data_IF_731769463600
#
_entry.id   IF_731769463600
#
_cell.length_a   1.000
_cell.length_b   1.000
_cell.length_c   1.000
_cell.angle_alpha   90.00
_cell.angle_beta   90.00
_cell.angle_gamma   90.00
#
_symmetry.space_group_name_H-M   'P 1'
#
loop_
_entity.id
_entity.type
_entity.pdbx_description
1 polymer ?
#
# COMPACT_ATOMS: atom_id res chain seq x y z
N UNK A 1 -23.63 21.38 -17.28
CA UNK A 1 -22.72 21.45 -16.59
C UNK A 1 -22.89 20.66 -15.31
N UNK A 2 -23.86 20.81 -14.75
CA UNK A 2 -23.86 20.24 -13.01
C UNK A 2 -23.97 18.76 -13.14
N UNK A 3 -24.20 18.15 -14.31
CA UNK A 3 -24.46 16.63 -14.30
C UNK A 3 -23.07 16.06 -14.27
N UNK A 4 -22.43 16.96 -15.21
CA UNK A 4 -20.51 15.71 -15.27
C UNK A 4 -20.65 15.73 -14.45
N UNK A 5 -20.27 17.05 -13.23
CA UNK A 5 -19.47 17.16 -12.08
C UNK A 5 -20.02 15.68 -11.33
N UNK A 6 -21.46 15.60 -11.17
CA UNK A 6 -21.62 14.61 -10.76
C UNK A 6 -21.85 12.92 -10.78
N UNK A 7 -21.42 13.03 -11.97
CA UNK A 7 -21.28 11.43 -12.56
C UNK A 7 -19.30 11.45 -12.47
N UNK A 8 -18.56 12.15 -12.36
CA UNK A 8 -17.12 12.26 -12.21
C UNK A 8 -16.69 12.20 -11.11
N UNK A 9 -17.50 12.60 -9.55
CA UNK A 9 -17.88 12.91 -8.41
C UNK A 9 -18.02 10.91 -8.20
N UNK A 10 -19.02 10.39 -8.61
CA UNK A 10 -19.40 8.83 -8.50
C UNK A 10 -18.17 8.15 -8.95
N UNK A 11 -17.49 8.36 -10.09
CA UNK A 11 -16.92 7.46 -10.40
C UNK A 11 -15.29 7.18 -9.74
N UNK A 12 -14.92 8.18 -9.60
CA UNK A 12 -13.71 8.61 -8.53
C UNK A 12 -14.26 8.19 -7.41
N UNK A 13 -15.59 7.77 -6.32
CA UNK A 13 -15.74 7.20 -5.01
C UNK A 13 -15.63 5.98 -5.37
N UNK A 14 -16.22 5.05 -6.44
CA UNK A 14 -16.10 3.84 -6.72
C UNK A 14 -14.87 2.96 -6.92
N UNK A 15 -13.85 4.24 -7.56
CA UNK A 15 -12.27 3.46 -7.93
C UNK A 15 -12.03 3.72 -6.49
N UNK A 16 -11.94 4.88 -5.49
CA UNK A 16 -10.95 4.36 -4.23
C UNK A 16 -11.75 3.29 -3.17
N UNK A 17 -12.98 3.17 -3.54
CA UNK A 17 -13.66 1.99 -2.62
C UNK A 17 -12.71 0.59 -3.37
N UNK A 18 -12.86 0.71 -4.79
CA UNK A 18 -12.44 -0.83 -5.15
C UNK A 18 -10.99 -0.82 -4.63
N UNK A 19 -10.09 -0.20 -4.91
CA UNK A 19 -8.95 0.15 -4.25
C UNK A 19 -8.75 -0.38 -2.91
N UNK A 20 -9.32 0.37 -2.20
CA UNK A 20 -9.52 -0.04 -0.28
C UNK A 20 -9.98 -1.53 -0.06
N UNK A 21 -10.66 -1.71 -0.94
CA UNK A 21 -11.36 -3.55 -0.54
C UNK A 21 -9.91 -4.36 -1.28
N UNK A 22 -8.97 -3.94 -2.83
CA UNK A 22 -8.10 -4.60 -2.51
C UNK A 22 -6.96 -4.25 -1.73
N UNK A 23 -6.73 -3.64 -1.41
CA UNK A 23 -5.40 -3.12 -0.16
C UNK A 23 -6.24 -4.13 0.58
N UNK A 24 -7.32 -3.92 1.42
CA UNK A 24 -7.91 -5.08 2.74
C UNK A 24 -7.39 -6.54 2.23
N UNK A 25 -8.05 -6.53 1.48
CA UNK A 25 -7.90 -8.35 0.57
C UNK A 25 -6.16 -8.28 1.23
N UNK A 26 -5.25 -7.66 0.25
CA UNK A 26 -3.95 -8.10 0.70
C UNK A 26 -3.56 -7.78 2.12
N UNK A 27 -3.88 -7.32 2.87
CA UNK A 27 -3.46 -7.37 4.18
C UNK A 27 -3.97 -8.74 4.71
N UNK A 28 -5.19 -9.02 4.95
CA UNK A 28 -5.78 -10.08 5.12
C UNK A 28 -5.06 -11.25 4.80
N UNK A 29 -4.22 -11.33 3.67
CA UNK A 29 -3.34 -12.36 3.27
C UNK A 29 -2.43 -12.52 4.07
N UNK A 30 -1.56 -11.30 4.26
CA UNK A 30 -0.42 -10.90 5.12
C UNK A 30 -0.72 -11.44 6.27
N UNK A 31 -1.82 -10.72 6.93
CA UNK A 31 -2.31 -11.63 8.37
C UNK A 31 -2.38 -12.83 8.29
N UNK A 32 -2.68 -13.65 7.38
CA UNK A 32 -2.47 -15.15 7.43
C UNK A 32 -1.12 -15.65 7.23
N UNK A 33 -0.29 -15.36 6.39
CA UNK A 33 1.38 -15.35 6.55
C UNK A 33 1.93 -15.08 7.97
N UNK A 34 1.80 -13.90 8.41
CA UNK A 34 1.93 -14.19 9.70
C UNK A 34 1.45 -15.28 10.53
N UNK A 35 0.17 -15.60 10.87
CA UNK A 35 0.23 -16.67 11.87
C UNK A 35 0.76 -17.79 11.25
N UNK A 36 0.94 -17.90 10.04
CA UNK A 36 1.67 -19.08 9.99
C UNK A 36 2.93 -19.22 10.23
N UNK A 37 3.52 -17.70 10.20
CA UNK A 37 5.25 -17.85 10.96
C UNK A 37 4.94 -18.12 12.04
N UNK A 38 4.33 -17.97 12.87
CA UNK A 38 4.35 -17.86 14.22
C UNK A 38 3.88 -19.08 14.64
N UNK A 39 3.10 -20.32 13.81
CA UNK A 39 2.99 -21.57 13.54
C UNK A 39 4.55 -22.37 13.41
N UNK A 40 4.81 -22.05 12.41
CA UNK A 40 6.47 -22.55 11.66
C UNK A 40 7.17 -22.57 12.99
N UNK A 41 7.59 -21.35 13.62
CA UNK A 41 8.35 -21.57 15.00
C UNK A 41 8.18 -22.30 15.96
N UNK A 42 6.20 -22.07 16.42
CA UNK A 42 6.36 -23.08 17.74
C UNK A 42 6.28 -24.29 17.08
N UNK A 43 6.43 -24.93 16.43
CA UNK A 43 6.42 -26.25 15.54
C UNK A 43 7.83 -26.61 15.14
N UNK A 44 8.73 -25.73 15.58
CA UNK A 44 10.09 -26.03 15.26
C UNK A 44 11.01 -26.41 13.84
N UNK A 45 9.82 -25.68 12.85
CA UNK A 45 10.38 -26.26 11.66
C UNK A 45 11.54 -25.33 10.90
N UNK A 46 12.22 -25.99 9.51
CA UNK A 46 13.62 -25.44 9.33
C UNK A 46 13.55 -23.92 9.17
N UNK A 47 14.56 -23.20 10.11
CA UNK A 47 14.95 -22.13 9.82
C UNK A 47 14.78 -21.23 8.41
N UNK A 48 15.35 -22.23 7.09
CA UNK A 48 15.34 -21.81 6.09
C UNK A 48 14.14 -21.66 5.54
N UNK A 49 12.66 -22.36 6.03
CA UNK A 49 11.32 -22.05 5.13
C UNK A 49 11.00 -20.96 6.19
N UNK A 50 11.35 -20.76 7.16
CA UNK A 50 10.81 -19.52 7.59
C UNK A 50 11.47 -17.99 7.30
N UNK A 51 12.54 -18.41 6.81
CA UNK A 51 13.18 -16.87 6.18
C UNK A 51 12.52 -17.01 4.96
N UNK A 52 11.76 -17.50 3.73
CA UNK A 52 11.25 -17.64 2.40
C UNK A 52 10.00 -17.41 3.18
N UNK A 53 8.48 -17.42 3.98
CA UNK A 53 8.26 -16.73 4.12
C UNK A 53 8.47 -15.28 4.74
N UNK A 54 8.68 -15.45 5.67
CA UNK A 54 9.78 -13.81 6.24
C UNK A 54 10.09 -13.27 4.69
N UNK A 55 10.53 -13.44 3.79
CA UNK A 55 10.35 -12.95 2.55
C UNK A 55 9.50 -12.67 1.76
N UNK A 56 8.82 -13.56 1.82
CA UNK A 56 7.23 -13.68 0.83
C UNK A 56 6.48 -12.14 1.53
N UNK A 57 6.27 -12.32 2.47
CA UNK A 57 5.55 -11.31 3.60
C UNK A 57 6.17 -9.76 3.36
N UNK A 58 7.63 -9.94 3.12
CA UNK A 58 8.31 -8.22 3.29
C UNK A 58 7.74 -8.09 1.41
N UNK A 59 7.80 -8.87 0.70
CA UNK A 59 7.47 -8.86 -1.08
C UNK A 59 5.97 -8.57 -1.09
N UNK A 60 4.92 -8.95 -0.05
CA UNK A 60 3.81 -8.53 -0.07
C UNK A 60 3.16 -7.69 0.45
N UNK A 61 3.91 -6.91 1.44
CA UNK A 61 4.08 -5.73 2.28
C UNK A 61 4.54 -4.18 1.63
N UNK A 62 5.68 -4.37 0.75
CA UNK A 62 5.88 -3.62 -0.15
C UNK A 62 4.93 -3.20 -1.22
N UNK A 63 4.29 -4.56 -1.80
CA UNK A 63 3.18 -4.29 -3.18
C UNK A 63 2.25 -3.49 -2.26
N UNK A 64 1.71 -3.72 -1.08
CA UNK A 64 0.61 -2.82 -0.41
C UNK A 64 1.04 -1.24 -0.18
N UNK A 65 2.34 -1.39 0.59
CA UNK A 65 2.40 -0.42 -0.04
C UNK A 65 3.04 0.50 -0.70
N UNK A 66 3.52 0.03 -2.00
CA UNK A 66 3.27 1.05 -3.47
C UNK A 66 1.70 1.29 -3.89
N UNK A 67 0.88 0.71 -3.51
CA UNK A 67 -0.52 0.71 -4.00
C UNK A 67 -0.88 1.91 -3.23
N UNK A 68 -0.87 2.12 -1.96
CA UNK A 68 -1.25 3.42 -1.13
C UNK A 68 0.14 4.60 -1.72
N UNK A 69 1.30 4.35 -1.62
CA UNK A 69 2.66 5.33 -1.87
C UNK A 69 1.74 5.98 -3.72
N UNK A 70 1.30 5.25 -4.77
CA UNK A 70 0.60 6.00 -5.35
C UNK A 70 -0.61 6.65 -5.78
N UNK A 71 -1.23 6.64 -4.45
CA UNK A 71 -2.37 7.25 -4.42
C UNK A 71 -2.34 8.28 -3.83
N UNK A 72 -1.38 8.65 -2.81
CA UNK A 72 -0.83 9.73 -2.05
C UNK A 72 0.06 10.41 -3.01
N UNK A 73 1.04 9.82 -3.88
CA UNK A 73 1.65 10.86 -5.06
C UNK A 73 0.57 11.59 -5.93
N UNK A 74 -0.66 11.08 -6.17
CA UNK A 74 -1.67 11.52 -7.40
C UNK A 74 -2.49 12.01 -6.79
N UNK A 75 -2.94 11.83 -5.60
CA UNK A 75 -4.36 12.65 -4.94
C UNK A 75 -3.99 13.58 -3.03
N UNK A 76 -3.22 13.18 -3.20
CA UNK A 76 -3.08 13.79 -1.52
C UNK A 76 -1.73 15.03 -1.95
N UNK A 77 -0.95 14.71 -2.62
CA UNK A 77 -0.25 16.30 -3.19
C UNK A 77 -0.81 16.89 -3.25
N UNK A 78 -0.79 18.03 -3.02
CA UNK A 78 -1.72 19.22 -3.55
C UNK A 78 -0.28 20.07 -4.50
N UNK A 79 -0.27 19.75 -6.07
CA UNK A 79 0.58 19.99 -6.91
C UNK A 79 0.41 21.49 -7.49
N UNK A 80 -1.10 22.27 -6.45
CA UNK A 80 -1.73 23.16 -7.36
C UNK A 80 -0.75 24.68 -7.30
N UNK A 81 -0.24 24.44 -6.26
CA UNK A 81 0.80 26.27 -6.22
C UNK A 81 1.92 25.63 -6.72
N UNK A 82 3.03 25.94 -7.26
CA UNK A 82 3.93 25.85 -7.77
C UNK A 82 5.06 24.77 -7.21
N UNK A 83 5.06 23.76 -7.35
CA UNK A 83 6.40 23.20 -7.32
C UNK A 83 7.12 23.46 -5.42
N UNK A 84 6.26 23.25 -4.38
CA UNK A 84 6.55 23.75 -3.48
C UNK A 84 7.79 22.80 -2.92
N UNK A 85 8.97 22.85 -2.80
CA UNK A 85 10.32 21.84 -2.35
C UNK A 85 9.77 20.98 -1.74
N UNK A 86 8.61 21.41 -0.42
CA UNK A 86 8.50 20.79 0.36
C UNK A 86 7.38 19.13 -0.29
N UNK A 87 6.10 19.53 -0.59
CA UNK A 87 5.45 18.64 -1.30
C UNK A 87 6.86 16.99 -2.27
N UNK A 88 7.25 17.95 -2.58
CA UNK A 88 8.29 16.81 -3.57
C UNK A 88 9.26 15.85 -2.58
N UNK A 89 9.60 17.00 -1.59
CA UNK A 89 10.24 16.21 -0.34
C UNK A 89 9.58 15.81 0.51
N UNK A 90 8.17 15.42 0.87
CA UNK A 90 7.86 14.96 1.47
C UNK A 90 7.64 13.57 0.54
N UNK A 91 6.89 13.45 -0.58
CA UNK A 91 7.00 12.37 -1.46
C UNK A 91 8.50 11.58 -1.56
N UNK A 92 9.79 11.93 -1.53
CA UNK A 92 10.82 11.68 -1.51
C UNK A 92 11.23 11.00 -0.02
N UNK A 93 10.99 11.34 0.68
CA UNK A 93 10.88 10.96 2.06
C UNK A 93 10.29 9.68 2.58
N UNK A 94 8.68 9.88 1.83
CA UNK A 94 8.10 8.44 1.74
C UNK A 94 8.63 7.02 1.31
N UNK A 95 8.75 8.16 -0.41
CA UNK A 95 9.70 6.99 -1.17
C UNK A 95 10.90 6.43 -0.26
N UNK A 96 11.75 7.16 0.02
CA UNK A 96 12.79 6.57 0.67
C UNK A 96 12.57 5.33 2.04
N UNK A 97 11.30 5.52 3.10
CA UNK A 97 11.11 5.07 3.78
C UNK A 97 10.55 3.52 2.83
N UNK A 98 10.41 3.22 1.66
CA UNK A 98 10.04 2.46 1.57
C UNK A 98 11.58 1.40 0.27
N UNK A 99 11.87 2.01 0.21
CA UNK A 99 13.76 1.64 -0.15
C UNK A 99 14.62 0.46 0.81
N UNK A 100 14.41 1.21 1.83
CA UNK A 100 14.81 0.60 3.18
C UNK A 100 14.56 -0.73 3.39
#
# INVERSE_FOLDING_TARGET
MDNEKKINENIKQEEIEKRNKDIIIRLRKIEGQVKGIEKMVSSETCCRNILVQVAAIRSAINKVGGLVLEHYASNCLDLKDQETEEGVKELIDTFMMFLK
#
